data_IF_478721569266
#
_entry.id   IF_478721569266
#
_cell.length_a   1.000
_cell.length_b   1.000
_cell.length_c   1.000
_cell.angle_alpha   90.00
_cell.angle_beta   90.00
_cell.angle_gamma   90.00
#
_symmetry.space_group_name_H-M   'P 1'
#
loop_
_entity.id
_entity.type
_entity.pdbx_description
1 polymer ?
#
# COMPACT_ATOMS: atom_id res chain seq x y z
N UNK A 1 35.78 46.10 1.74
CA UNK A 1 36.23 45.35 2.55
C UNK A 1 35.62 45.04 3.39
N UNK A 2 35.37 43.72 4.12
CA UNK A 2 35.64 42.18 3.56
C UNK A 2 34.32 41.29 3.72
N UNK A 3 34.18 40.85 2.46
CA UNK A 3 34.48 39.20 2.69
C UNK A 3 34.41 38.02 3.59
N UNK A 4 33.26 37.14 3.19
CA UNK A 4 33.46 35.45 3.25
C UNK A 4 33.16 34.72 5.21
N UNK A 5 32.09 34.40 4.62
CA UNK A 5 32.23 32.56 4.68
C UNK A 5 31.10 31.64 4.61
N UNK A 6 31.13 30.37 4.06
CA UNK A 6 29.69 29.99 3.91
C UNK A 6 29.99 29.11 5.07
N UNK A 7 28.72 28.49 5.39
CA UNK A 7 28.42 26.93 5.70
C UNK A 7 27.24 26.41 4.94
N UNK A 8 27.73 25.21 4.84
CA UNK A 8 26.54 24.05 3.89
C UNK A 8 25.40 23.93 5.02
N UNK A 9 24.34 23.16 4.25
CA UNK A 9 23.36 22.80 4.86
C UNK A 9 23.53 21.01 4.96
N UNK A 10 24.28 20.46 5.91
CA UNK A 10 24.04 19.03 6.21
C UNK A 10 22.96 17.95 5.64
N UNK A 11 23.52 17.27 4.93
CA UNK A 11 22.30 16.23 4.53
C UNK A 11 22.49 14.96 5.72
N UNK A 12 21.22 15.34 6.50
CA UNK A 12 20.55 14.03 7.49
C UNK A 12 19.92 13.12 6.63
N UNK A 13 20.38 11.90 6.02
CA UNK A 13 19.40 10.96 5.81
C UNK A 13 19.22 10.52 7.30
N UNK A 14 17.38 10.85 7.34
CA UNK A 14 16.54 10.50 8.11
C UNK A 14 16.04 8.90 7.67
N UNK A 15 16.95 7.96 8.78
CA UNK A 15 16.37 6.83 8.88
C UNK A 15 15.49 6.91 9.93
N UNK A 16 14.38 6.63 9.26
CA UNK A 16 12.77 6.35 10.29
C UNK A 16 13.15 4.81 11.45
N UNK A 17 12.87 5.12 12.38
CA UNK A 17 13.10 4.18 13.61
C UNK A 17 11.67 4.95 13.92
N UNK A 18 10.76 3.54 14.47
CA UNK A 18 9.65 4.01 15.34
C UNK A 18 9.74 4.23 16.85
N UNK A 19 9.23 5.02 17.09
CA UNK A 19 9.22 5.37 19.07
C UNK A 19 8.81 4.08 19.54
N UNK A 20 9.48 3.16 20.54
CA UNK A 20 8.93 2.43 21.34
C UNK A 20 7.56 3.17 22.39
N UNK A 21 6.50 3.63 22.66
CA UNK A 21 5.91 4.13 23.57
C UNK A 21 4.90 2.62 23.79
N UNK A 22 4.58 1.64 24.75
CA UNK A 22 3.66 1.63 25.64
C UNK A 22 2.25 1.78 25.99
N UNK A 23 1.81 1.15 25.58
CA UNK A 23 0.14 0.98 26.22
C UNK A 23 0.71 1.08 27.78
N UNK A 24 -0.33 2.64 28.38
CA UNK A 24 0.10 2.38 29.84
C UNK A 24 -1.58 3.03 30.19
N UNK A 25 -2.51 1.75 30.48
CA UNK A 25 -3.83 2.01 31.20
C UNK A 25 -3.51 2.81 32.47
N UNK A 26 -4.17 3.72 33.04
CA UNK A 26 -4.04 4.20 33.97
C UNK A 26 -5.26 4.34 34.43
N UNK A 27 -5.64 2.75 35.51
CA UNK A 27 -6.31 2.45 36.59
C UNK A 27 -5.94 3.74 37.87
N UNK A 28 -6.95 4.56 38.25
CA UNK A 28 -6.41 5.38 39.65
C UNK A 28 -7.34 4.30 41.14
N UNK A 29 -5.96 4.22 41.95
CA UNK A 29 -7.07 3.90 43.10
C UNK A 29 -6.61 5.34 44.34
N UNK A 30 -7.37 5.74 44.85
CA UNK A 30 -7.31 6.67 46.14
C UNK A 30 -6.70 6.42 47.28
N UNK A 31 -6.11 7.36 47.93
CA UNK A 31 -5.83 7.64 49.57
C UNK A 31 -5.55 6.90 50.40
N UNK A 32 -4.33 7.06 50.83
CA UNK A 32 -3.93 7.65 52.24
C UNK A 32 -2.28 7.83 52.25
N UNK A 33 -2.39 8.94 53.37
CA UNK A 33 -0.96 9.00 54.47
C UNK A 33 0.00 7.74 54.96
N UNK A 34 0.77 8.29 55.37
CA UNK A 34 1.70 9.45 55.98
C UNK A 34 3.66 8.67 56.16
N UNK A 35 4.08 9.48 55.91
CA UNK A 35 5.12 10.00 57.13
C UNK A 35 6.60 9.38 57.27
N UNK A 36 7.54 9.55 56.65
CA UNK A 36 8.93 9.90 57.76
C UNK A 36 10.08 8.87 57.67
N UNK A 37 11.11 9.65 56.97
CA UNK A 37 12.52 9.45 57.63
C UNK A 37 13.94 8.94 57.93
N UNK A 38 14.49 8.77 57.22
CA UNK A 38 16.55 8.69 57.63
C UNK A 38 17.34 7.76 57.29
N UNK A 39 18.63 8.63 56.70
CA UNK A 39 19.57 8.23 56.99
C UNK A 39 20.94 6.73 56.93
N UNK A 40 21.41 7.27 56.06
CA UNK A 40 22.76 6.99 55.70
C UNK A 40 23.31 5.55 56.42
N UNK A 41 24.61 4.59 55.67
CA UNK A 41 26.07 4.86 56.01
C UNK A 41 26.30 3.56 55.35
N UNK A 42 27.39 3.90 54.35
CA UNK A 42 28.14 2.90 53.99
C UNK A 42 28.91 1.51 54.47
N UNK A 43 29.38 0.55 53.51
CA UNK A 43 30.32 0.23 53.44
C UNK A 43 30.72 -1.63 52.68
N UNK A 44 31.68 -1.18 51.63
CA UNK A 44 32.51 -3.00 51.41
C UNK A 44 31.95 -4.36 51.58
N UNK A 45 32.33 -4.51 50.06
CA UNK A 45 33.08 -5.82 49.71
C UNK A 45 32.30 -6.68 49.45
N UNK A 46 32.57 -7.59 47.84
CA UNK A 46 33.09 -9.17 47.81
C UNK A 46 31.64 -9.82 46.96
N UNK A 47 31.29 -9.69 45.69
CA UNK A 47 30.95 -10.83 44.65
C UNK A 47 31.27 -12.81 45.52
N UNK A 48 30.26 -13.25 45.18
CA UNK A 48 30.70 -14.17 44.11
C UNK A 48 29.59 -14.49 44.13
N UNK A 49 29.01 -15.15 42.57
CA UNK A 49 28.60 -15.67 41.67
C UNK A 49 27.27 -16.68 41.63
N UNK A 50 25.79 -16.38 41.74
CA UNK A 50 25.14 -17.49 41.83
C UNK A 50 25.32 -18.28 40.84
N UNK A 51 25.16 -19.72 41.44
CA UNK A 51 24.30 -21.24 40.54
C UNK A 51 22.73 -21.34 40.38
N UNK A 52 22.60 -21.37 39.51
CA UNK A 52 20.93 -21.67 39.22
C UNK A 52 20.39 -23.21 39.81
N UNK A 53 19.38 -23.31 40.69
CA UNK A 53 18.64 -24.53 40.20
C UNK A 53 17.40 -23.91 39.61
N UNK A 54 17.18 -24.99 38.59
CA UNK A 54 15.81 -25.22 37.59
C UNK A 54 14.46 -25.48 38.34
N UNK A 55 13.34 -24.57 38.21
CA UNK A 55 12.24 -25.19 38.16
C UNK A 55 11.41 -24.52 36.79
N UNK A 56 11.09 -26.19 36.85
CA UNK A 56 10.42 -26.75 35.56
C UNK A 56 8.75 -25.97 36.28
N UNK A 57 7.83 -25.79 35.39
CA UNK A 57 6.22 -24.82 35.17
C UNK A 57 5.44 -25.36 33.77
N UNK A 58 5.34 -26.85 33.61
CA UNK A 58 4.77 -26.94 32.24
C UNK A 58 3.27 -25.50 31.94
N UNK A 59 3.21 -24.92 30.74
CA UNK A 59 1.84 -24.14 30.19
C UNK A 59 1.85 -24.17 29.00
N UNK A 60 0.76 -24.47 28.73
CA UNK A 60 0.09 -25.20 27.41
C UNK A 60 0.52 -23.65 26.44
N UNK A 61 1.51 -23.88 25.31
CA UNK A 61 1.45 -22.49 24.41
C UNK A 61 0.26 -22.71 23.12
N UNK A 62 -0.40 -21.27 23.29
CA UNK A 62 -1.57 -20.79 22.62
C UNK A 62 -0.46 -20.55 21.09
N UNK A 63 -0.45 -21.04 19.83
CA UNK A 63 0.37 -20.71 18.89
C UNK A 63 0.45 -19.09 18.53
N UNK A 64 1.47 -18.98 18.93
CA UNK A 64 1.96 -17.56 18.05
C UNK A 64 1.82 -18.06 16.27
N UNK A 65 1.71 -17.04 15.64
CA UNK A 65 2.00 -16.69 14.23
C UNK A 65 3.43 -16.82 13.93
N UNK A 66 3.84 -17.93 14.24
CA UNK A 66 5.62 -17.76 13.50
C UNK A 66 5.22 -17.39 11.91
N UNK A 67 6.17 -16.80 11.06
CA UNK A 67 6.12 -16.63 9.81
C UNK A 67 6.22 -17.46 8.73
N UNK A 68 5.38 -17.17 8.32
CA UNK A 68 4.95 -17.98 7.30
C UNK A 68 6.11 -17.61 5.90
N UNK A 69 7.44 -18.54 6.20
CA UNK A 69 7.44 -18.59 4.41
C UNK A 69 7.06 -20.00 3.59
N UNK A 70 6.13 -18.81 2.99
CA UNK A 70 5.59 -20.08 2.18
C UNK A 70 6.24 -19.81 0.64
N UNK A 71 6.98 -21.04 0.26
CA UNK A 71 7.93 -20.68 -1.05
C UNK A 71 6.95 -20.13 -1.97
N UNK A 72 7.84 -19.17 -3.07
CA UNK A 72 7.03 -19.02 -3.90
C UNK A 72 6.68 -20.28 -4.69
N UNK A 73 5.53 -20.48 -5.41
CA UNK A 73 4.85 -21.64 -6.04
C UNK A 73 5.87 -21.72 -7.29
N UNK A 74 6.54 -23.13 -7.39
CA UNK A 74 7.05 -23.53 -8.58
C UNK A 74 6.00 -23.51 -10.02
N UNK A 75 5.96 -22.80 -10.64
CA UNK A 75 5.44 -22.83 -11.82
C UNK A 75 6.29 -22.10 -12.69
N UNK A 76 6.64 -22.73 -14.16
CA UNK A 76 7.37 -22.38 -15.31
C UNK A 76 7.08 -22.31 -16.56
N UNK A 77 5.65 -21.93 -16.48
CA UNK A 77 4.87 -22.34 -17.31
C UNK A 77 4.09 -21.23 -18.00
N UNK A 78 3.90 -19.64 -17.48
CA UNK A 78 3.45 -18.58 -18.01
C UNK A 78 3.77 -17.44 -17.99
N UNK A 79 4.72 -16.97 -18.53
CA UNK A 79 5.07 -15.50 -18.80
C UNK A 79 5.42 -15.25 -20.17
N UNK A 80 4.16 -14.86 -21.00
CA UNK A 80 4.54 -13.89 -21.78
C UNK A 80 4.35 -11.93 -21.77
N UNK A 81 4.95 -11.58 -22.75
CA UNK A 81 5.55 -10.08 -22.21
C UNK A 81 3.79 -9.69 -21.99
N UNK A 82 3.45 -8.50 -21.18
CA UNK A 82 1.97 -8.32 -20.62
C UNK A 82 1.17 -8.34 -22.16
N UNK A 83 0.19 -9.10 -22.21
CA UNK A 83 -0.47 -9.10 -23.57
C UNK A 83 -1.13 -7.29 -24.39
N UNK A 84 -1.10 -7.32 -25.21
CA UNK A 84 -1.78 -6.08 -26.00
C UNK A 84 -3.38 -5.86 -25.19
N UNK A 85 -3.82 -4.76 -25.21
CA UNK A 85 -5.15 -4.49 -24.40
C UNK A 85 -6.18 -5.35 -25.60
N UNK A 86 -7.20 -5.60 -24.77
CA UNK A 86 -7.72 -6.77 -25.47
C UNK A 86 -8.64 -5.91 -26.69
N UNK A 87 -8.81 -6.29 -27.79
CA UNK A 87 -9.95 -6.00 -28.34
C UNK A 87 -11.32 -5.71 -27.65
N UNK A 88 -12.69 -4.64 -28.07
CA UNK A 88 -14.09 -4.67 -27.57
C UNK A 88 -14.43 -5.85 -27.61
N UNK A 89 -14.72 -6.65 -26.14
CA UNK A 89 -15.26 -7.98 -25.65
C UNK A 89 -17.00 -8.20 -27.09
N UNK A 90 -17.11 -9.76 -26.89
CA UNK A 90 -18.21 -9.32 -27.91
C UNK A 90 -19.54 -8.85 -27.44
N UNK A 91 -20.68 -8.58 -28.51
CA UNK A 91 -21.07 -7.76 -27.75
C UNK A 91 -22.81 -8.27 -26.64
N UNK A 92 -22.26 -9.79 -27.04
CA UNK A 92 -23.09 -11.04 -26.17
C UNK A 92 -22.31 -11.09 -24.57
N UNK A 93 -21.38 -10.58 -24.37
CA UNK A 93 -20.71 -10.87 -23.05
C UNK A 93 -21.52 -9.76 -22.52
N UNK A 94 -21.83 -9.97 -20.90
CA UNK A 94 -22.51 -9.61 -19.88
C UNK A 94 -21.46 -8.36 -19.25
N UNK A 95 -20.16 -9.04 -19.38
CA UNK A 95 -18.87 -7.61 -19.15
C UNK A 95 -18.27 -7.66 -20.15
N UNK A 96 -16.84 -6.81 -19.73
CA UNK A 96 -15.85 -6.07 -20.49
C UNK A 96 -14.55 -6.28 -20.14
N UNK A 97 -13.78 -7.10 -20.22
CA UNK A 97 -12.35 -7.41 -19.62
C UNK A 97 -12.31 -5.82 -19.95
N UNK A 98 -11.93 -4.76 -18.59
CA UNK A 98 -11.26 -4.03 -18.81
C UNK A 98 -9.38 -3.94 -17.62
N UNK A 99 -8.74 -3.31 -18.25
CA UNK A 99 -7.41 -3.23 -17.78
C UNK A 99 -7.42 -2.26 -17.22
N UNK A 100 -6.42 -2.29 -16.20
CA UNK A 100 -6.49 -1.39 -14.46
C UNK A 100 -4.58 -1.55 -14.97
N UNK A 101 -4.02 -0.27 -14.39
CA UNK A 101 -3.08 0.09 -14.40
C UNK A 101 -2.62 1.04 -12.47
N UNK A 102 -2.30 -0.42 -11.98
CA UNK A 102 -2.50 0.44 -10.49
C UNK A 102 -0.97 0.88 -10.16
N UNK A 103 -0.85 2.10 -9.18
CA UNK A 103 0.55 3.03 -9.09
C UNK A 103 0.43 3.36 -7.64
N UNK A 104 0.74 3.48 -6.67
CA UNK A 104 1.20 4.61 -5.40
C UNK A 104 2.01 4.86 -4.63
N UNK A 105 2.04 6.26 -4.18
CA UNK A 105 3.40 6.24 -3.48
C UNK A 105 4.19 6.73 -4.53
N UNK A 106 4.15 7.47 -5.10
CA UNK A 106 5.10 8.27 -6.36
C UNK A 106 6.16 9.11 -5.64
N UNK A 107 5.92 9.96 -4.88
CA UNK A 107 6.44 10.99 -4.36
C UNK A 107 7.36 11.97 -5.21
N UNK A 108 6.36 12.58 -6.05
CA UNK A 108 7.00 13.23 -7.12
C UNK A 108 8.00 12.90 -8.28
N UNK A 109 7.97 11.03 -8.07
CA UNK A 109 8.85 10.93 -9.13
C UNK A 109 8.20 10.34 -10.09
N UNK A 110 8.82 10.29 -11.31
CA UNK A 110 8.29 10.08 -12.90
C UNK A 110 8.59 8.95 -13.42
N UNK A 111 7.82 8.11 -14.19
CA UNK A 111 8.84 7.43 -15.27
C UNK A 111 9.80 8.02 -16.26
N UNK A 112 11.15 7.60 -16.16
CA UNK A 112 12.03 8.04 -16.81
C UNK A 112 12.36 7.76 -18.07
N UNK A 113 12.83 8.56 -19.54
CA UNK A 113 13.46 7.69 -20.33
C UNK A 113 14.65 7.30 -20.55
N UNK A 114 14.65 6.22 -21.03
CA UNK A 114 16.60 6.01 -21.34
C UNK A 114 17.63 7.32 -21.95
N UNK A 115 17.01 8.49 -22.02
CA UNK A 115 17.61 9.77 -22.09
C UNK A 115 18.02 9.83 -21.22
N UNK A 116 16.75 9.91 -20.06
CA UNK A 116 16.33 11.12 -19.10
C UNK A 116 17.57 10.26 -17.47
N UNK A 117 17.94 8.60 -17.85
CA UNK A 117 18.58 7.81 -16.88
C UNK A 117 18.97 6.34 -16.87
N UNK A 118 19.94 6.65 -17.95
CA UNK A 118 19.96 5.07 -18.52
C UNK A 118 20.40 4.08 -17.95
N UNK A 119 21.03 4.57 -16.71
CA UNK A 119 21.12 3.78 -15.21
C UNK A 119 19.75 3.29 -14.88
N UNK A 120 19.17 2.31 -14.66
CA UNK A 120 17.97 1.87 -14.72
C UNK A 120 16.97 1.37 -16.35
N UNK A 121 17.06 1.42 -17.17
CA UNK A 121 16.89 1.48 -18.01
C UNK A 121 16.46 -0.17 -19.11
N UNK A 122 15.83 -0.47 -20.09
CA UNK A 122 16.07 -1.41 -20.57
C UNK A 122 17.33 -1.98 -20.75
N UNK A 123 18.63 -0.72 -21.36
CA UNK A 123 19.63 -1.45 -21.68
C UNK A 123 20.86 -2.14 -20.46
N UNK A 124 20.49 -1.90 -19.60
CA UNK A 124 21.29 -2.18 -18.20
C UNK A 124 20.34 -3.79 -18.25
N UNK A 125 19.51 -4.49 -18.59
CA UNK A 125 18.87 -5.68 -18.65
C UNK A 125 20.05 -6.54 -20.03
N UNK A 126 20.42 -5.92 -20.25
CA UNK A 126 21.39 -6.28 -21.63
C UNK A 126 22.80 -6.11 -21.40
N UNK A 127 23.47 -5.39 -20.74
CA UNK A 127 24.73 -5.07 -20.81
C UNK A 127 24.83 -6.36 -19.68
N UNK A 128 26.01 -7.15 -20.84
CA UNK A 128 26.41 -8.49 -20.11
C UNK A 128 27.49 -8.37 -19.33
N UNK A 129 27.37 -8.65 -18.06
CA UNK A 129 28.38 -8.43 -16.62
C UNK A 129 28.06 -7.45 -15.98
N UNK A 130 26.75 -6.85 -15.93
CA UNK A 130 26.34 -5.49 -15.62
C UNK A 130 25.84 -5.97 -13.81
N UNK A 131 25.56 -4.94 -13.14
CA UNK A 131 24.90 -5.27 -12.15
C UNK A 131 23.50 -4.28 -12.30
N UNK A 132 22.14 -4.46 -12.23
CA UNK A 132 21.20 -3.79 -12.67
C UNK A 132 20.68 -3.42 -10.69
N UNK A 133 21.14 -1.87 -10.30
CA UNK A 133 21.07 -1.39 -8.94
C UNK A 133 19.84 -0.78 -8.26
N UNK A 134 18.35 -0.52 -9.37
CA UNK A 134 17.24 -0.99 -9.01
C UNK A 134 16.50 -1.43 -10.15
N UNK A 135 16.23 -2.95 -10.14
CA UNK A 135 15.09 -3.32 -11.37
C UNK A 135 13.76 -2.49 -10.97
N UNK A 136 13.60 -1.88 -11.97
CA UNK A 136 12.10 -1.04 -11.56
C UNK A 136 11.27 -1.28 -13.59
N UNK A 137 10.04 -1.40 -13.02
CA UNK A 137 8.84 -1.17 -14.32
C UNK A 137 8.55 -0.12 -14.01
N UNK A 138 8.59 1.20 -13.07
CA UNK A 138 8.74 2.11 -12.97
C UNK A 138 9.58 3.59 -14.27
N UNK A 139 9.05 3.07 -15.06
CA UNK A 139 9.90 3.70 -16.19
C UNK A 139 9.18 3.95 -17.85
N UNK A 140 9.50 5.37 -18.15
CA UNK A 140 8.74 5.24 -19.79
C UNK A 140 8.65 4.32 -20.98
N UNK A 141 7.96 4.39 -21.66
CA UNK A 141 6.70 4.31 -21.41
C UNK A 141 5.90 3.36 -20.22
N UNK A 142 5.29 3.64 -19.58
CA UNK A 142 4.04 2.68 -18.90
C UNK A 142 3.35 1.86 -20.07
N UNK A 143 2.89 0.90 -19.18
CA UNK A 143 1.38 -0.41 -20.01
C UNK A 143 0.24 0.83 -20.19
N UNK A 144 -0.27 0.28 -21.40
CA UNK A 144 -1.32 0.96 -21.94
C UNK A 144 -2.39 0.15 -20.76
N UNK A 145 -3.65 0.91 -20.59
CA UNK A 145 -4.63 0.61 -19.52
C UNK A 145 -5.99 1.47 -20.05
N UNK A 146 -7.12 0.67 -20.29
CA UNK A 146 -8.36 1.17 -20.00
C UNK A 146 -8.65 2.30 -18.79
N UNK A 147 -7.68 2.34 -17.63
CA UNK A 147 -8.01 3.49 -16.44
C UNK A 147 -6.52 2.85 -15.79
N UNK A 148 -6.37 4.26 -14.75
CA UNK A 148 -5.08 4.31 -13.86
C UNK A 148 -5.98 4.69 -12.73
N UNK A 149 -5.55 3.82 -12.02
CA UNK A 149 -5.38 4.24 -10.56
C UNK A 149 -3.91 4.81 -9.13
N UNK A 150 -4.12 5.76 -9.02
CA UNK A 150 -3.02 6.03 -8.41
C UNK A 150 -3.72 6.04 -6.40
N UNK A 151 -3.14 5.18 -5.76
CA UNK A 151 -3.51 5.11 -4.27
C UNK A 151 -2.95 6.50 -3.47
N UNK A 152 -2.61 7.51 -3.64
CA UNK A 152 -2.10 8.39 -2.65
C UNK A 152 -0.42 8.89 -3.03
N UNK A 153 0.23 9.59 -1.95
CA UNK A 153 1.04 9.97 -1.64
C UNK A 153 1.80 10.97 -3.15
N UNK A 154 1.05 11.26 -3.99
CA UNK A 154 1.51 11.57 -5.26
C UNK A 154 2.47 12.56 -5.20
N UNK A 155 3.14 13.26 -4.06
CA UNK A 155 3.89 13.49 -3.80
C UNK A 155 4.84 13.65 -2.39
N UNK A 156 6.32 14.58 -1.92
CA UNK A 156 6.54 14.18 -0.60
C UNK A 156 5.84 15.61 0.19
N UNK A 157 5.63 16.59 -0.21
CA UNK A 157 5.41 17.45 1.29
C UNK A 157 4.36 18.35 0.52
N UNK A 158 3.20 17.72 -0.93
CA UNK A 158 1.91 18.45 -1.37
C UNK A 158 1.99 19.75 -1.73
N UNK A 159 3.43 20.25 -2.15
CA UNK A 159 3.91 21.64 -2.63
C UNK A 159 3.33 22.09 -4.02
N UNK A 160 2.96 23.06 -4.88
CA UNK A 160 2.29 23.29 -6.05
C UNK A 160 3.02 22.98 -7.21
N UNK A 161 4.28 22.88 -7.30
CA UNK A 161 5.11 22.26 -7.97
C UNK A 161 5.43 20.69 -7.95
N UNK A 162 5.13 19.98 -7.22
CA UNK A 162 5.33 18.68 -6.58
C UNK A 162 3.78 17.81 -7.63
N UNK A 163 3.13 19.00 -7.09
CA UNK A 163 1.52 18.80 -7.57
C UNK A 163 2.01 18.66 -8.93
N UNK A 164 1.98 19.81 -9.62
CA UNK A 164 2.33 20.07 -11.18
C UNK A 164 2.84 19.10 -11.69
N UNK A 165 3.91 18.38 -10.93
CA UNK A 165 4.94 17.63 -11.79
C UNK A 165 4.39 15.70 -11.69
N UNK A 166 3.54 16.01 -10.49
CA UNK A 166 2.80 14.06 -10.76
C UNK A 166 1.72 14.16 -11.71
N UNK A 167 0.77 15.66 -11.81
CA UNK A 167 -0.23 15.46 -12.50
C UNK A 167 0.05 16.00 -13.86
N UNK A 168 1.18 16.54 -13.72
CA UNK A 168 2.01 16.63 -15.27
C UNK A 168 2.45 14.82 -16.18
N UNK A 169 2.90 14.12 -15.04
CA UNK A 169 3.39 12.70 -14.94
C UNK A 169 1.54 11.39 -15.74
N UNK A 170 0.75 11.83 -14.89
CA UNK A 170 0.03 11.08 -14.62
C UNK A 170 -1.18 11.71 -16.26
N UNK A 171 -1.26 12.51 -16.66
CA UNK A 171 -1.35 13.09 -18.16
C UNK A 171 -0.94 12.88 -19.12
N UNK A 172 0.24 12.16 -19.52
CA UNK A 172 1.01 11.77 -19.77
C UNK A 172 0.92 10.08 -20.35
N UNK A 173 0.30 9.29 -19.32
CA UNK A 173 -0.01 8.19 -19.50
C UNK A 173 -1.09 7.44 -20.58
N UNK A 174 -0.72 6.58 -21.02
CA UNK A 174 -1.53 6.19 -22.24
C UNK A 174 -2.63 5.29 -21.85
N UNK A 175 -3.73 6.14 -21.12
CA UNK A 175 -5.22 5.61 -20.48
C UNK A 175 -6.07 6.94 -20.79
N UNK A 176 -7.30 6.41 -20.83
CA UNK A 176 -8.35 7.68 -21.13
C UNK A 176 -8.67 8.01 -19.94
N UNK A 177 -8.68 7.53 -18.88
CA UNK A 177 -8.90 7.91 -17.30
C UNK A 177 -8.05 7.86 -16.57
N UNK A 178 -7.62 8.45 -15.42
CA UNK A 178 -7.22 8.65 -14.39
C UNK A 178 -7.19 8.88 -13.01
N UNK A 179 -7.40 7.99 -12.11
CA UNK A 179 -8.46 8.03 -10.77
C UNK A 179 -7.39 8.27 -9.60
N UNK A 180 -7.45 9.46 -9.11
CA UNK A 180 -6.04 9.87 -8.17
C UNK A 180 -6.61 9.93 -6.36
N UNK A 181 -6.48 9.22 -5.72
CA UNK A 181 -6.24 9.71 -4.07
C UNK A 181 -5.25 10.26 -3.78
N UNK A 182 -5.55 11.37 -2.66
CA UNK A 182 -4.20 11.88 -1.71
C UNK A 182 -3.58 10.63 -1.11
N UNK A 183 -2.22 11.07 -0.22
CA UNK A 183 -1.60 10.28 0.72
C UNK A 183 -1.58 10.99 1.91
N UNK A 184 -0.69 10.97 3.13
CA UNK A 184 -0.71 11.47 3.93
C UNK A 184 0.61 12.67 3.78
N UNK A 185 1.38 12.34 2.69
CA UNK A 185 2.71 13.52 2.40
C UNK A 185 1.82 14.54 1.01
N UNK A 186 0.51 14.11 0.79
CA UNK A 186 -0.22 15.48 0.08
C UNK A 186 -0.50 16.42 1.31
N UNK A 187 0.27 17.12 1.73
CA UNK A 187 -0.54 18.46 2.66
C UNK A 187 -1.22 19.03 2.34
N UNK A 188 -1.21 19.83 0.64
CA UNK A 188 -1.97 20.85 0.56
C UNK A 188 -3.67 20.40 -0.30
N UNK A 189 -3.43 19.27 -0.10
CA UNK A 189 -4.68 18.63 -0.80
C UNK A 189 -5.56 18.54 0.53
N UNK A 190 -5.07 18.29 1.64
CA UNK A 190 -5.96 18.41 3.08
C UNK A 190 -5.95 19.64 3.75
N UNK A 191 -7.00 20.51 3.36
CA UNK A 191 -6.96 22.21 3.30
C UNK A 191 -7.28 22.85 5.21
N UNK A 192 -7.96 21.84 5.70
CA UNK A 192 -8.01 22.09 7.11
C UNK A 192 -6.32 21.60 7.59
N UNK A 193 -5.59 20.43 7.35
CA UNK A 193 -4.60 20.01 8.26
C UNK A 193 -3.67 21.73 7.76
N UNK A 194 -3.47 21.93 6.80
CA UNK A 194 -2.64 23.11 6.24
C UNK A 194 -2.87 24.35 6.43
N UNK A 195 -4.48 24.69 6.51
CA UNK A 195 -4.33 25.89 7.48
C UNK A 195 -3.93 25.82 8.89
N UNK A 196 -4.18 24.49 9.65
CA UNK A 196 -3.81 24.44 11.15
C UNK A 196 -2.20 24.51 10.80
N UNK A 197 -1.95 23.92 10.18
CA UNK A 197 -0.45 24.03 10.37
C UNK A 197 0.64 24.96 9.94
N UNK A 198 0.35 25.38 9.47
CA UNK A 198 1.34 26.52 8.08
C UNK A 198 0.80 27.40 8.01
N UNK A 199 -0.38 27.61 8.80
CA UNK A 199 -1.51 29.17 8.22
C UNK A 199 -1.22 29.85 7.04
N UNK A 200 -1.33 28.87 6.36
CA UNK A 200 -1.89 28.72 4.69
C UNK A 200 -2.23 29.90 3.83
N UNK A 201 -1.38 30.40 3.32
CA UNK A 201 -2.02 31.56 2.10
C UNK A 201 -2.72 30.89 1.11
N UNK A 202 -4.06 32.02 0.62
CA UNK A 202 -5.18 31.66 -0.39
C UNK A 202 -4.45 30.50 -1.41
N UNK A 203 -3.51 31.76 -1.64
CA UNK A 203 -3.00 31.50 -3.20
C UNK A 203 -2.36 30.26 -3.30
N UNK A 204 -1.64 29.76 -2.68
CA UNK A 204 -0.61 28.32 -3.06
C UNK A 204 -2.08 27.10 -3.18
N UNK A 205 -3.33 27.45 -2.16
CA UNK A 205 -4.25 26.75 -2.23
C UNK A 205 -5.10 26.75 -3.78
N UNK A 206 -5.14 28.17 -4.40
CA UNK A 206 -5.79 28.21 -5.35
C UNK A 206 -4.82 27.55 -6.59
N UNK A 207 -3.57 27.56 -6.37
CA UNK A 207 -2.77 27.35 -7.46
C UNK A 207 -3.09 25.43 -7.74
N UNK A 208 -2.93 25.18 -6.74
CA UNK A 208 -3.17 23.32 -6.75
C UNK A 208 -4.70 22.98 -7.68
N UNK A 209 -5.84 23.62 -6.78
CA UNK A 209 -6.84 23.54 -7.37
C UNK A 209 -7.10 23.95 -8.55
N UNK A 210 -6.29 24.90 -9.20
CA UNK A 210 -6.18 25.15 -10.61
C UNK A 210 -4.97 24.02 -11.42
N UNK A 211 -4.38 23.67 -10.89
CA UNK A 211 -3.76 21.93 -11.52
C UNK A 211 -4.27 21.30 -11.45
N UNK A 212 -5.63 20.98 -10.63
CA UNK A 212 -6.16 19.70 -10.84
C UNK A 212 -6.98 19.93 -11.73
N UNK A 213 -7.80 20.99 -11.75
CA UNK A 213 -8.88 21.39 -12.66
C UNK A 213 -8.29 21.58 -14.00
N UNK A 214 -6.93 22.02 -14.60
CA UNK A 214 -6.36 21.52 -15.75
C UNK A 214 -6.15 20.33 -16.21
N UNK A 215 -5.91 19.17 -15.39
CA UNK A 215 -5.80 17.48 -15.73
C UNK A 215 -7.17 17.25 -15.91
N UNK A 216 -8.20 17.59 -14.92
CA UNK A 216 -9.59 16.69 -15.37
C UNK A 216 -9.61 16.84 -17.35
N UNK A 217 -9.18 18.34 -17.60
CA UNK A 217 -9.80 17.73 -19.05
C UNK A 217 -9.09 17.40 -20.14
N UNK A 218 -8.01 16.52 -19.56
CA UNK A 218 -7.11 15.06 -19.92
C UNK A 218 -7.40 13.31 -19.02
N UNK A 219 -8.47 13.68 -18.68
CA UNK A 219 -9.00 12.53 -18.47
C UNK A 219 -8.10 12.22 -16.64
N UNK A 220 -7.30 13.14 -16.05
CA UNK A 220 -6.78 13.12 -14.33
C UNK A 220 -8.09 13.63 -13.47
N UNK A 221 -8.68 12.33 -12.96
CA UNK A 221 -9.80 13.18 -11.63
C UNK A 221 -9.15 12.32 -10.16
N UNK A 222 -8.87 13.76 -9.77
CA UNK A 222 -9.11 13.53 -8.13
C UNK A 222 -10.26 13.07 -7.86
N UNK A 223 -9.92 12.47 -6.84
CA UNK A 223 -10.73 11.45 -5.51
C UNK A 223 -11.08 12.00 -4.55
N UNK A 224 -12.10 12.08 -3.89
CA UNK A 224 -11.82 12.68 -2.23
C UNK A 224 -12.83 10.82 -1.36
N UNK A 225 -12.81 10.73 -0.74
CA UNK A 225 -13.56 9.87 -0.18
C UNK A 225 -14.77 9.98 -0.69
N UNK A 226 -15.28 8.86 -1.04
CA UNK A 226 -16.55 8.79 -1.24
C UNK A 226 -16.76 7.49 -2.35
N UNK A 227 -18.38 7.62 -2.77
CA UNK A 227 -18.28 6.20 -4.39
C UNK A 227 -18.35 6.91 -5.42
N UNK A 228 -18.22 6.36 -6.32
CA UNK A 228 -18.35 6.67 -7.68
C UNK A 228 -18.48 5.63 -8.78
N UNK A 229 -19.34 5.93 -9.30
CA UNK A 229 -19.74 5.40 -10.78
C UNK A 229 -19.62 5.82 -11.96
N UNK A 230 -18.66 5.48 -12.60
CA UNK A 230 -17.90 6.08 -14.27
C UNK A 230 -17.78 4.89 -15.53
N UNK A 231 -18.51 5.34 -16.25
CA UNK A 231 -18.42 4.63 -17.35
C UNK A 231 -16.99 5.13 -18.16
N UNK A 232 -16.63 4.01 -18.78
CA UNK A 232 -15.26 3.63 -19.35
C UNK A 232 -15.11 3.85 -20.93
N UNK A 233 -14.17 4.08 -21.44
CA UNK A 233 -13.93 4.46 -23.01
C UNK A 233 -14.57 3.20 -23.45
N UNK A 234 -13.78 1.91 -22.73
CA UNK A 234 -14.02 0.45 -23.40
C UNK A 234 -15.66 0.34 -23.30
N UNK A 235 -16.42 0.80 -23.03
CA UNK A 235 -18.13 0.63 -22.51
C UNK A 235 -18.49 -0.07 -21.44
N UNK A 236 -17.56 -0.30 -20.79
CA UNK A 236 -17.65 -1.07 -19.33
C UNK A 236 -18.20 0.05 -18.18
N UNK A 237 -18.55 -0.42 -17.07
CA UNK A 237 -18.72 0.54 -15.84
C UNK A 237 -18.14 0.25 -14.62
N UNK A 238 -17.10 1.12 -13.94
CA UNK A 238 -16.81 1.03 -12.79
C UNK A 238 -17.69 2.14 -11.82
N UNK A 239 -17.79 1.04 -10.86
CA UNK A 239 -18.09 1.49 -9.45
C UNK A 239 -17.15 1.15 -8.47
N UNK A 240 -16.39 2.60 -8.04
CA UNK A 240 -15.39 2.42 -6.67
C UNK A 240 -15.40 3.29 -5.57
N UNK A 241 -14.97 2.31 -4.77
CA UNK A 241 -14.85 3.82 -3.19
C UNK A 241 -13.89 3.80 -3.13
N UNK A 242 -13.32 4.97 -2.79
CA UNK A 242 -12.22 6.33 -2.72
C UNK A 242 -12.07 6.31 -1.06
N UNK A 243 -10.87 6.41 -0.53
CA UNK A 243 -10.72 7.46 0.42
C UNK A 243 -9.06 7.70 0.53
N UNK A 244 -8.58 8.63 0.87
CA UNK A 244 -7.02 9.02 1.45
C UNK A 244 -6.95 9.10 2.88
N UNK A 245 -7.69 8.57 3.42
CA UNK A 245 -7.42 8.65 5.04
C UNK A 245 -6.81 7.52 5.41
N UNK A 246 -6.02 7.80 6.86
CA UNK A 246 -5.06 6.60 7.51
C UNK A 246 -5.03 6.62 8.81
N UNK A 247 -4.89 5.90 9.46
CA UNK A 247 -4.55 6.14 11.06
C UNK A 247 -3.81 7.06 11.50
N UNK A 248 -3.59 7.60 12.64
CA UNK A 248 -2.66 8.40 13.00
C UNK A 248 -1.01 8.20 13.13
N UNK A 249 -0.29 8.47 12.43
CA UNK A 249 1.16 8.25 12.52
C UNK A 249 1.93 9.53 12.43
N UNK A 250 2.10 10.20 13.72
CA UNK A 250 2.98 10.93 13.98
C UNK A 250 2.33 12.88 12.99
N UNK A 251 2.03 13.25 12.66
CA UNK A 251 1.77 14.98 12.34
C UNK A 251 1.60 15.07 10.32
N UNK A 252 0.70 14.11 9.67
CA UNK A 252 0.92 14.41 8.82
C UNK A 252 -1.30 14.51 8.34
N UNK A 253 -0.82 15.35 6.76
CA UNK A 253 -2.22 15.37 6.30
C UNK A 253 -3.09 13.97 6.30
N UNK A 254 -4.18 13.89 6.45
CA UNK A 254 -5.44 12.83 6.15
C UNK A 254 -5.43 11.56 7.27
N UNK A 255 -4.97 12.49 8.44
CA UNK A 255 -4.75 11.12 9.37
C UNK A 255 -5.92 11.47 10.28
N UNK A 256 -6.22 10.34 10.61
CA UNK A 256 -7.81 9.98 12.02
C UNK A 256 -7.43 8.85 13.05
N UNK A 257 -7.58 9.39 14.46
CA UNK A 257 -7.64 8.69 15.58
C UNK A 257 -7.95 7.47 15.78
N UNK A 258 -6.77 6.77 15.76
CA UNK A 258 -7.60 5.09 15.82
C UNK A 258 -8.98 4.75 16.25
N UNK A 259 -9.21 3.91 15.37
CA UNK A 259 -10.55 3.15 15.63
C UNK A 259 -11.72 4.41 15.01
N UNK A 260 -11.05 5.68 14.98
CA UNK A 260 -12.64 7.05 15.29
C UNK A 260 -12.83 7.36 13.22
N UNK A 261 -12.28 6.44 12.96
CA UNK A 261 -12.78 6.26 10.91
C UNK A 261 -13.51 5.05 10.69
N UNK A 262 -15.12 5.08 9.99
CA UNK A 262 -15.47 3.77 9.25
C UNK A 262 -15.64 4.48 8.13
N UNK A 263 -15.19 3.40 6.81
CA UNK A 263 -15.35 2.87 6.09
C UNK A 263 -16.71 2.59 5.59
N UNK A 264 -17.87 3.92 4.77
CA UNK A 264 -18.90 3.22 3.65
C UNK A 264 -19.01 2.67 2.80
N UNK A 265 -18.16 1.72 2.56
CA UNK A 265 -17.81 0.80 1.36
C UNK A 265 -18.93 0.28 1.24
N UNK A 266 -19.66 0.47 0.05
CA UNK A 266 -20.92 -0.38 -0.37
C UNK A 266 -21.05 -1.78 -0.92
N UNK A 267 -21.80 -2.39 -1.13
CA UNK A 267 -21.19 -3.90 -1.22
C UNK A 267 -21.37 -4.14 -2.54
N UNK A 268 -21.77 -3.56 -3.93
CA UNK A 268 -21.93 -3.62 -4.80
C UNK A 268 -20.42 -3.00 -5.48
N UNK A 269 -19.56 -2.26 -5.00
CA UNK A 269 -18.21 -1.60 -5.63
C UNK A 269 -17.34 -2.81 -6.11
N UNK A 270 -17.11 -2.54 -7.27
CA UNK A 270 -15.90 -2.95 -8.17
C UNK A 270 -14.57 -3.25 -7.06
N UNK A 271 -14.28 -1.72 -7.04
CA UNK A 271 -12.38 -1.63 -6.72
C UNK A 271 -12.79 -0.57 -5.19
N UNK A 272 -12.14 -1.27 -4.20
CA UNK A 272 -12.02 0.01 -3.21
C UNK A 272 -10.39 0.35 -3.35
N UNK A 273 -10.45 1.66 -3.46
CA UNK A 273 -8.57 2.43 -3.20
C UNK A 273 -9.00 3.11 -1.72
N UNK A 274 -7.66 2.76 -1.53
CA UNK A 274 -7.47 3.36 -0.30
C UNK A 274 -6.17 3.73 -0.25
N UNK A 275 -5.54 4.97 0.43
CA UNK A 275 -4.18 5.28 1.00
C UNK A 275 -3.23 4.42 1.85
N UNK A 276 -4.15 4.28 2.96
CA UNK A 276 -3.30 3.00 3.83
C UNK A 276 -4.06 1.63 3.41
N UNK A 277 -3.27 0.60 4.24
CA UNK A 277 -3.78 -0.92 3.70
C UNK A 277 -4.94 -1.41 5.45
N UNK A 278 -5.47 -1.96 4.59
CA UNK A 278 -6.27 -2.96 6.06
C UNK A 278 -5.42 -3.70 7.01
N UNK A 279 -5.70 -3.84 7.81
CA UNK A 279 -5.17 -4.66 9.43
C UNK A 279 -5.03 -5.96 8.49
N UNK A 280 -3.75 -6.71 8.88
CA UNK A 280 -3.00 -7.89 8.42
C UNK A 280 -3.08 -8.07 7.23
N UNK A 281 -3.09 -7.32 5.99
CA UNK A 281 -2.75 -7.64 4.93
C UNK A 281 -1.88 -6.51 4.25
N UNK A 282 -0.99 -7.31 3.77
CA UNK A 282 0.45 -6.24 3.40
C UNK A 282 0.19 -5.08 3.82
N UNK A 283 0.74 -5.16 5.18
CA UNK A 283 0.25 -3.47 6.26
C UNK A 283 1.78 -4.32 7.05
N UNK A 284 2.65 -4.40 7.03
CA UNK A 284 3.86 -5.28 7.95
C UNK A 284 4.66 -4.03 7.60
N UNK A 285 5.70 -3.75 8.32
CA UNK A 285 6.51 -2.64 8.42
C UNK A 285 7.71 -2.93 9.21
N UNK A 286 8.79 -2.63 8.65
CA UNK A 286 10.42 -3.05 9.12
C UNK A 286 10.74 -3.10 10.63
N UNK A 287 9.69 -2.69 11.66
CA UNK A 287 9.49 -2.68 13.03
C UNK A 287 8.79 -3.78 13.38
N UNK A 288 8.24 -4.49 12.38
CA UNK A 288 7.39 -5.85 12.53
C UNK A 288 6.01 -5.86 13.28
N UNK A 289 5.55 -4.68 13.02
CA UNK A 289 4.54 -4.04 13.79
C UNK A 289 3.58 -4.37 12.32
N UNK A 290 1.79 -3.78 12.48
CA UNK A 290 1.30 -3.70 11.29
C UNK A 290 0.44 -2.27 11.53
N UNK A 291 0.75 -2.02 10.16
CA UNK A 291 0.41 -0.69 10.10
C UNK A 291 -1.23 -0.28 9.42
N UNK A 292 -1.97 -1.70 9.35
CA UNK A 292 -2.88 -1.42 8.82
C UNK A 292 -4.31 -1.56 9.73
N UNK A 293 -6.00 -0.75 9.29
CA UNK A 293 -6.54 -0.24 9.88
C UNK A 293 -7.43 -1.40 10.18
N UNK A 294 -8.45 -1.80 10.88
CA UNK A 294 -9.06 -2.69 11.53
C UNK A 294 -10.84 -2.60 11.15
N UNK A 295 -11.19 -0.89 11.00
CA UNK A 295 -11.98 -0.98 10.48
C UNK A 295 -12.60 -1.01 9.29
N UNK A 296 -10.85 -0.43 8.27
CA UNK A 296 -11.27 -0.75 6.94
C UNK A 296 -11.32 -2.57 6.47
N UNK A 297 -10.12 -3.01 6.96
CA UNK A 297 -10.59 -4.73 6.73
C UNK A 297 -11.96 -5.49 7.16
N UNK A 298 -12.95 -4.86 8.47
CA UNK A 298 -14.20 -5.30 8.11
C UNK A 298 -14.90 -4.56 7.30
N UNK A 299 -14.74 -3.34 7.18
CA UNK A 299 -15.49 -2.54 5.49
C UNK A 299 -15.09 -3.32 4.32
N UNK A 300 -13.61 -3.58 4.25
CA UNK A 300 -13.69 -4.57 2.78
C UNK A 300 -14.36 -6.05 3.26
N UNK A 301 -14.08 -6.49 3.93
CA UNK A 301 -14.75 -8.11 4.57
C UNK A 301 -16.19 -7.44 4.59
N UNK A 302 -16.85 -6.75 4.50
CA UNK A 302 -18.49 -6.91 4.21
C UNK A 302 -19.11 -6.25 2.61
N UNK A 303 -17.98 -5.95 1.80
CA UNK A 303 -18.23 -4.84 0.68
C UNK A 303 -17.89 -6.26 -0.08
N UNK A 304 -16.65 -6.95 0.24
CA UNK A 304 -16.10 -7.89 -0.59
C UNK A 304 -15.64 -7.85 -2.46
N UNK A 305 -15.01 -6.57 -2.29
CA UNK A 305 -14.79 -6.36 -3.22
C UNK A 305 -14.08 -6.68 -4.30
N UNK A 306 -14.20 -7.01 -6.04
CA UNK A 306 -12.86 -7.59 -6.24
C UNK A 306 -11.37 -6.77 -6.05
N UNK A 307 -11.10 -6.14 -6.18
CA UNK A 307 -9.69 -5.84 -5.59
C UNK A 307 -9.68 -4.35 -4.58
N UNK A 308 -9.08 -4.64 -3.92
CA UNK A 308 -9.08 -3.64 -2.89
C UNK A 308 -7.68 -3.24 -3.06
N UNK A 309 -7.15 -1.67 -3.76
CA UNK A 309 -6.09 -1.10 -4.15
C UNK A 309 -5.57 -0.09 -2.90
N UNK A 310 -4.14 -0.02 -2.58
CA UNK A 310 -3.64 0.70 -1.47
C UNK A 310 -2.18 0.70 -1.61
N UNK A 311 -1.43 1.64 -0.88
CA UNK A 311 0.23 2.22 -1.04
C UNK A 311 0.83 2.04 0.29
N UNK A 312 1.15 3.31 0.74
CA UNK A 312 1.85 4.02 2.28
C UNK A 312 2.47 3.05 2.89
N UNK A 313 2.78 1.77 3.01
CA UNK A 313 3.16 0.83 3.72
C UNK A 313 4.82 0.32 2.42
N UNK A 314 5.61 1.05 2.01
CA UNK A 314 6.83 0.62 1.08
C UNK A 314 7.52 -0.85 1.05
N UNK A 315 7.38 -0.99 2.96
CA UNK A 315 7.78 -2.07 3.00
C UNK A 315 7.07 -3.56 2.20
N UNK A 316 5.84 -3.56 2.35
CA UNK A 316 5.19 -4.68 2.11
C UNK A 316 4.21 -4.66 0.86
N UNK A 317 5.11 -3.69 -0.46
CA UNK A 317 4.25 -4.33 -1.95
C UNK A 317 4.47 -5.55 -2.17
N UNK A 318 3.46 -5.45 -2.64
CA UNK A 318 2.71 -6.60 -3.38
C UNK A 318 1.24 -7.24 -3.74
N UNK A 319 0.81 -8.31 -4.19
CA UNK A 319 -0.92 -8.62 -3.60
C UNK A 319 -0.97 -10.13 -3.53
N UNK A 320 -1.80 -9.89 -2.90
CA UNK A 320 -2.36 -11.62 -2.00
C UNK A 320 -3.78 -11.43 -2.77
N UNK A 321 -4.36 -12.90 -3.21
CA UNK A 321 -5.91 -13.43 -4.00
C UNK A 321 -6.53 -13.64 -2.64
N UNK A 322 -6.93 -13.10 -1.40
CA UNK A 322 -7.64 -13.80 -0.33
C UNK A 322 -9.14 -14.49 -0.68
N UNK A 323 -9.14 -15.61 0.18
CA UNK A 323 -10.21 -16.16 -0.33
C UNK A 323 -11.39 -16.20 0.89
N UNK A 324 -12.58 -15.56 1.35
CA UNK A 324 -13.17 -15.01 2.61
C UNK A 324 -13.46 -16.47 3.15
N UNK A 325 -13.67 -16.92 4.42
CA UNK A 325 -14.62 -17.99 4.71
C UNK A 325 -15.98 -17.67 4.71
N UNK A 326 -16.50 -18.45 4.78
CA UNK A 326 -18.40 -18.08 4.57
C UNK A 326 -18.75 -18.04 6.16
N UNK A 327 -19.71 -16.63 6.46
CA UNK A 327 -20.48 -16.60 7.64
C UNK A 327 -20.47 -17.84 8.30
N UNK A 328 -20.92 -18.97 7.73
CA UNK A 328 -21.09 -19.73 8.79
C UNK A 328 -19.95 -20.98 9.33
N UNK A 329 -18.36 -20.13 8.40
CA UNK A 329 -17.43 -20.88 8.99
C UNK A 329 -16.32 -19.78 10.05
N UNK A 330 -17.16 -18.96 10.02
CA UNK A 330 -16.60 -17.68 11.12
C UNK A 330 -16.89 -17.80 12.48
N UNK A 331 -16.02 -18.12 13.40
CA UNK A 331 -16.60 -18.41 14.71
C UNK A 331 -17.12 -17.36 15.98
N UNK A 332 -18.09 -17.26 16.09
CA UNK A 332 -19.17 -16.86 16.83
C UNK A 332 -19.53 -15.49 15.81
N UNK A 333 -19.53 -15.62 15.12
CA UNK A 333 -20.73 -14.70 13.79
C UNK A 333 -21.83 -14.80 13.98
N UNK A 334 -22.61 -14.04 14.39
CA UNK A 334 -24.34 -13.52 14.04
C UNK A 334 -24.94 -12.63 13.48
N UNK A 335 -25.38 -12.33 12.38
CA UNK A 335 -26.00 -11.81 11.18
C UNK A 335 -26.29 -10.24 12.14
N UNK A 336 -26.43 -10.18 13.08
CA UNK A 336 -26.74 -9.06 14.11
C UNK A 336 -25.45 -8.37 14.59
N UNK A 337 -24.32 -9.18 14.40
CA UNK A 337 -23.03 -8.44 15.45
C UNK A 337 -22.23 -7.95 14.19
N UNK A 338 -22.84 -7.88 12.87
CA UNK A 338 -21.70 -6.83 11.66
C UNK A 338 -21.82 -5.37 12.07
N UNK A 339 -23.17 -4.85 12.90
CA UNK A 339 -23.01 -3.76 13.11
C UNK A 339 -22.39 -3.08 14.74
N UNK A 340 -22.19 -3.83 15.78
CA UNK A 340 -22.18 -4.14 17.26
C UNK A 340 -20.87 -4.50 17.93
N UNK A 341 -19.73 -3.90 17.84
CA UNK A 341 -18.48 -4.31 19.25
C UNK A 341 -18.50 -3.54 20.04
N UNK A 342 -18.75 -4.28 20.95
CA UNK A 342 -18.72 -3.72 22.86
C UNK A 342 -17.21 -3.79 22.92
N UNK A 343 -16.67 -2.59 23.99
CA UNK A 343 -15.52 -2.16 24.25
C UNK A 343 -14.56 -3.16 24.77
N UNK A 344 -14.04 -4.29 24.46
CA UNK A 344 -12.81 -5.24 25.79
C UNK A 344 -12.94 -6.59 24.92
N UNK A 345 -13.98 -6.97 23.54
CA UNK A 345 -13.72 -8.22 23.12
C UNK A 345 -12.84 -8.57 22.27
N UNK A 346 -11.91 -9.77 21.72
CA UNK A 346 -11.52 -9.66 20.12
C UNK A 346 -12.74 -9.64 19.34
N UNK A 347 -12.13 -9.07 18.46
CA UNK A 347 -13.16 -8.80 17.11
C UNK A 347 -13.54 -10.22 16.45
N UNK A 348 -14.86 -10.34 16.22
CA UNK A 348 -15.20 -11.52 15.78
C UNK A 348 -14.72 -11.51 14.05
N UNK A 349 -15.13 -10.38 13.63
CA UNK A 349 -14.16 -10.13 12.21
C UNK A 349 -12.68 -9.80 12.43
N UNK A 350 -11.93 -10.14 12.08
CA UNK A 350 -10.04 -10.24 11.86
C UNK A 350 -9.68 -10.96 10.64
N UNK A 351 -8.43 -10.49 10.59
CA UNK A 351 -7.70 -11.40 9.65
C UNK A 351 -7.78 -12.64 9.66
N UNK A 352 -7.33 -13.27 10.94
CA UNK A 352 -7.22 -14.65 11.61
C UNK A 352 -8.74 -15.29 11.63
N UNK A 353 -9.67 -14.91 11.67
CA UNK A 353 -10.95 -15.41 11.76
C UNK A 353 -11.83 -15.68 10.62
N UNK A 354 -11.53 -14.20 9.81
CA UNK A 354 -12.30 -14.22 8.44
C UNK A 354 -11.92 -14.69 7.05
N UNK A 355 -10.53 -14.38 6.87
CA UNK A 355 -9.65 -14.98 5.91
C UNK A 355 -9.43 -16.75 6.05
N UNK A 356 -9.81 -17.37 4.77
CA UNK A 356 -9.09 -18.65 4.41
C UNK A 356 -7.89 -18.77 3.98
N UNK A 357 -6.93 -18.74 5.11
CA UNK A 357 -5.71 -18.67 4.52
C UNK A 357 -5.08 -19.72 3.99
N UNK A 358 -5.95 -21.26 3.82
CA UNK A 358 -4.78 -22.06 3.64
C UNK A 358 -5.36 -22.02 1.89
N UNK A 359 -6.66 -21.63 1.65
CA UNK A 359 -7.35 -21.39 0.26
C UNK A 359 -6.86 -19.76 -0.54
N UNK A 360 -6.02 -18.94 0.44
CA UNK A 360 -5.68 -17.53 -0.34
C UNK A 360 -4.18 -17.76 -1.06
N UNK A 361 -3.78 -17.12 -1.89
CA UNK A 361 -2.79 -17.03 -2.44
C UNK A 361 -1.66 -15.89 -2.34
N UNK A 362 -0.72 -16.00 -2.31
CA UNK A 362 0.39 -14.78 -2.16
C UNK A 362 0.70 -14.72 -3.42
N UNK A 363 0.08 -13.75 -4.53
CA UNK A 363 0.44 -13.60 -5.87
C UNK A 363 2.16 -13.19 -6.06
N UNK A 364 2.54 -12.38 -5.65
CA UNK A 364 3.88 -11.83 -5.47
C UNK A 364 4.10 -10.91 -4.19
N UNK A 365 5.34 -10.96 -3.80
CA UNK A 365 6.26 -9.68 -3.06
C UNK A 365 7.55 -9.56 -3.00
N UNK A 366 7.41 -8.34 -2.59
CA UNK A 366 9.06 -8.34 -2.83
C UNK A 366 9.72 -7.78 -1.18
N UNK A 367 9.54 -8.47 -0.18
CA UNK A 367 10.47 -7.88 1.03
C UNK A 367 11.40 -8.68 1.35
N UNK A 368 12.80 -8.01 1.86
CA UNK A 368 12.85 -6.60 1.03
C UNK A 368 13.48 -6.95 -0.57
N UNK A 369 12.62 -6.09 -1.36
CA UNK A 369 13.57 -5.82 -2.77
C UNK A 369 15.07 -6.05 -3.06
N UNK A 370 15.88 -6.46 -3.78
CA UNK A 370 17.24 -6.91 -3.68
C UNK A 370 17.81 -5.33 -3.63
N UNK A 371 19.05 -5.16 -3.37
CA UNK A 371 19.40 -3.76 -4.01
C UNK A 371 20.13 -4.05 -5.28
N UNK A 372 20.58 -5.17 -5.30
CA UNK A 372 21.08 -5.09 -7.45
C UNK A 372 20.93 -6.83 -7.43
N UNK A 373 20.68 -7.05 -8.73
CA UNK A 373 20.80 -8.35 -9.68
C UNK A 373 21.64 -8.47 -10.26
N UNK A 374 22.13 -9.42 -10.45
CA UNK A 374 23.35 -9.52 -12.03
C UNK A 374 22.57 -10.36 -12.90
N UNK A 375 23.12 -9.48 -14.34
CA UNK A 375 22.44 -9.44 -15.32
C UNK A 375 23.08 -10.71 -16.30
N UNK A 376 23.43 -12.13 -15.42
CA UNK A 376 24.68 -12.79 -16.20
C UNK A 376 23.94 -14.08 -16.24
N UNK A 377 23.49 -15.34 -17.53
CA UNK A 377 22.98 -16.01 -17.45
C UNK A 377 23.62 -17.66 -16.31
N UNK A 378 24.48 -17.22 -16.21
CA UNK A 378 25.24 -18.37 -15.96
C UNK A 378 25.29 -18.46 -14.44
N UNK A 379 25.10 -17.51 -13.62
CA UNK A 379 24.33 -17.38 -11.97
C UNK A 379 23.45 -16.70 -11.55
N UNK A 380 22.30 -16.70 -12.21
CA UNK A 380 21.05 -15.91 -11.60
C UNK A 380 20.22 -17.00 -10.81
N UNK A 381 19.71 -16.32 -9.52
CA UNK A 381 18.83 -17.63 -8.97
C UNK A 381 17.30 -17.00 -9.38
N UNK A 382 16.41 -18.23 -9.48
CA UNK A 382 15.11 -17.61 -10.40
C UNK A 382 14.41 -16.62 -9.74
N UNK A 383 14.58 -16.21 -8.52
CA UNK A 383 14.03 -14.94 -7.77
C UNK A 383 14.20 -13.77 -8.80
N UNK A 384 15.81 -13.76 -8.61
CA UNK A 384 16.36 -12.69 -9.69
C UNK A 384 15.78 -12.79 -11.28
N UNK A 385 15.96 -13.88 -12.21
CA UNK A 385 15.51 -13.59 -13.01
C UNK A 385 14.05 -13.63 -13.26
N UNK A 386 13.08 -13.44 -12.67
CA UNK A 386 11.49 -13.12 -12.05
C UNK A 386 11.92 -11.48 -12.43
N UNK A 387 12.31 -10.93 -11.56
CA UNK A 387 12.69 -9.75 -11.43
C UNK A 387 12.98 -9.07 -12.46
N UNK A 388 13.79 -9.62 -13.47
CA UNK A 388 14.21 -9.63 -14.73
C UNK A 388 13.13 -9.14 -15.63
N UNK A 389 12.33 -10.25 -15.99
CA UNK A 389 11.72 -10.35 -16.70
C UNK A 389 10.11 -9.00 -16.10
N UNK A 390 10.09 -9.11 -14.78
CA UNK A 390 8.89 -8.16 -15.03
C UNK A 390 9.71 -6.86 -14.84
N UNK A 391 10.77 -6.67 -14.96
CA UNK A 391 11.17 -5.32 -15.24
C UNK A 391 11.59 -5.17 -16.88
N UNK A 392 12.02 -6.31 -17.65
CA UNK A 392 11.37 -6.24 -18.93
C UNK A 392 9.92 -5.96 -19.63
N UNK A 393 8.99 -6.36 -18.27
CA UNK A 393 7.56 -6.01 -19.02
C UNK A 393 6.75 -4.60 -17.89
N UNK A 394 8.07 -4.01 -17.69
CA UNK A 394 7.61 -2.47 -17.18
C UNK A 394 6.78 -2.70 -16.18
N UNK A 395 6.06 -3.96 -15.17
CA UNK A 395 5.10 -3.99 -14.80
C UNK A 395 4.75 -5.90 -14.07
N UNK A 396 4.03 -5.87 -12.73
CA UNK A 396 3.28 -7.38 -12.45
C UNK A 396 2.06 -7.44 -13.17
N UNK A 397 2.22 -8.47 -14.47
CA UNK A 397 0.92 -8.68 -14.75
C UNK A 397 -0.14 -9.67 -14.13
N UNK A 398 -1.46 -9.59 -13.99
CA UNK A 398 -2.08 -10.81 -13.64
C UNK A 398 -3.42 -10.39 -14.14
N UNK A 399 -4.19 -11.86 -14.94
CA UNK A 399 -5.52 -11.53 -15.14
C UNK A 399 -6.57 -12.26 -14.43
N UNK A 400 -8.00 -11.43 -13.94
CA UNK A 400 -8.07 -12.19 -13.14
C UNK A 400 -9.92 -12.62 -13.58
N UNK A 401 -9.62 -12.83 -14.89
CA UNK A 401 -10.77 -12.93 -15.34
C UNK A 401 -11.11 -14.62 -16.55
N UNK A 402 -9.63 -15.07 -16.40
CA UNK A 402 -9.04 -16.74 -16.80
C UNK A 402 -8.28 -16.97 -15.69
N UNK A 403 -7.97 -18.50 -16.19
CA UNK A 403 -6.62 -19.45 -15.44
C UNK A 403 -6.82 -19.24 -14.39
N UNK A 404 -5.91 -19.79 -13.57
CA UNK A 404 -6.07 -20.44 -12.24
C UNK A 404 -5.94 -19.01 -11.26
N UNK A 405 -6.13 -17.58 -12.01
CA UNK A 405 -6.39 -16.49 -10.84
C UNK A 405 -7.65 -16.08 -11.21
N UNK A 406 -8.89 -16.49 -11.79
CA UNK A 406 -9.84 -16.27 -11.94
C UNK A 406 -10.71 -15.93 -10.92
N UNK A 407 -11.02 -14.61 -10.68
CA UNK A 407 -11.81 -14.28 -9.37
C UNK A 407 -12.96 -14.63 -9.27
N UNK A 408 -13.11 -14.99 -7.96
CA UNK A 408 -14.83 -15.29 -7.59
C UNK A 408 -15.61 -14.29 -7.08
N UNK A 409 -15.98 -13.51 -7.59
CA UNK A 409 -16.84 -11.86 -6.84
C UNK A 409 -17.69 -12.52 -5.43
N UNK A 410 -17.54 -11.68 -4.31
CA UNK A 410 -17.80 -12.04 -3.28
C UNK A 410 -16.97 -13.23 -2.32
N UNK A 411 -16.55 -14.04 -3.26
CA UNK A 411 -15.75 -14.98 -2.43
C UNK A 411 -13.95 -14.94 -2.13
N UNK A 412 -13.19 -14.12 -3.16
CA UNK A 412 -12.03 -13.70 -2.95
C UNK A 412 -12.32 -11.95 -3.42
N UNK A 413 -11.09 -11.53 -2.69
CA UNK A 413 -10.94 -10.37 -2.72
C UNK A 413 -8.94 -10.24 -3.64
N UNK A 414 -8.66 -9.19 -4.10
CA UNK A 414 -7.19 -9.18 -4.56
C UNK A 414 -6.96 -8.19 -4.07
N UNK A 415 -6.15 -8.02 -3.17
CA UNK A 415 -5.57 -7.18 -2.03
C UNK A 415 -4.13 -6.84 -3.07
N UNK A 416 -3.98 -5.49 -3.15
CA UNK A 416 -2.41 -4.85 -3.45
C UNK A 416 -2.34 -3.30 -3.05
N UNK A 417 -1.09 -4.13 -2.41
CA UNK A 417 0.18 -2.58 -2.01
C UNK A 417 0.85 -2.46 -3.49
N UNK A 418 0.66 -1.17 -3.97
CA UNK A 418 1.19 -0.32 -5.06
C UNK A 418 2.12 0.59 -5.14
N UNK A 419 2.60 0.78 -4.01
CA UNK A 419 3.72 1.22 -3.53
C UNK A 419 4.86 1.75 -4.37
N UNK A 420 5.23 2.31 -5.03
CA UNK A 420 6.60 2.18 -6.10
C UNK A 420 7.54 2.51 -5.20
N UNK A 421 7.73 3.07 -4.20
CA UNK A 421 8.87 3.61 -3.82
C UNK A 421 9.42 2.61 -2.88
N UNK A 422 10.34 2.19 -2.75
CA UNK A 422 11.02 1.73 -1.51
C UNK A 422 11.17 2.24 -0.37
N UNK A 423 11.35 1.21 0.94
CA UNK A 423 11.75 2.33 2.00
C UNK A 423 13.08 3.70 2.01
N UNK A 424 13.78 3.26 0.86
CA UNK A 424 15.11 4.29 0.67
C UNK A 424 14.61 5.37 -0.64
N UNK A 425 12.99 5.66 -0.41
CA UNK A 425 12.54 6.34 -1.41
C UNK A 425 13.05 6.33 -2.91
N UNK A 426 13.61 4.81 -3.08
CA UNK A 426 14.04 4.92 -4.67
C UNK A 426 12.67 4.23 -5.11
N UNK A 427 11.87 4.60 -6.49
CA UNK A 427 10.99 3.78 -7.40
C UNK A 427 11.54 2.62 -7.66
N UNK A 428 11.88 1.60 -7.30
CA UNK A 428 12.15 0.49 -7.85
C UNK A 428 11.22 -0.77 -7.37
N UNK A 429 10.00 -0.09 -7.29
CA UNK A 429 8.57 -1.47 -6.99
C UNK A 429 7.86 -1.52 -8.38
N UNK A 430 7.48 -2.58 -8.83
CA UNK A 430 6.59 -2.43 -10.17
C UNK A 430 4.98 -1.51 -9.66
N UNK A 431 4.79 -1.25 -10.84
CA UNK A 431 3.11 -0.94 -10.91
C UNK A 431 2.51 -2.03 -11.77
N UNK A 432 1.70 -2.75 -11.17
CA UNK A 432 0.51 -3.45 -11.20
C UNK A 432 -0.31 -3.15 -12.61
N UNK A 433 -0.41 -4.46 -13.43
CA UNK A 433 -1.64 -4.31 -14.28
C UNK A 433 -2.37 -5.33 -14.20
N UNK A 434 -3.17 -5.45 -14.22
CA UNK A 434 -4.55 -6.12 -14.11
C UNK A 434 -5.71 -6.51 -14.65
N UNK A 435 -6.25 -7.34 -14.96
CA UNK A 435 -7.13 -7.65 -16.06
C UNK A 435 -8.31 -7.73 -15.53
N UNK A 436 -9.52 -7.03 -15.45
CA UNK A 436 -10.96 -7.70 -14.30
C UNK A 436 -11.70 -7.49 -15.06
N UNK A 437 -13.18 -8.28 -15.54
CA UNK A 437 -14.49 -8.11 -15.50
C UNK A 437 -15.26 -7.33 -15.05
N UNK A 438 -15.71 -5.92 -15.80
CA UNK A 438 -16.32 -4.78 -15.35
C UNK A 438 -17.79 -5.15 -15.89
N UNK A 439 -19.07 -4.60 -15.10
CA UNK A 439 -19.99 -4.88 -16.01
C UNK A 439 -20.22 -3.57 -17.84
N UNK A 440 -20.81 -3.95 -18.26
CA UNK A 440 -21.36 -3.09 -19.02
C UNK A 440 -22.18 -1.58 -18.81
N UNK A 441 -21.86 -0.32 -19.46
CA UNK A 441 -22.80 0.45 -19.49
C UNK A 441 -23.74 0.15 -19.72
N UNK A 442 -24.69 0.71 -19.00
CA UNK A 442 -26.50 0.66 -19.39
C UNK A 442 -26.78 1.87 -20.26
N UNK A 443 -27.41 1.29 -21.58
CA UNK A 443 -27.53 2.25 -22.89
C UNK A 443 -28.68 3.09 -22.32
#
# INVERSE_FOLDING_TARGET
MLLSRWFRPSHSHAAWSLPRRNISCTYKPTSRHQQHNNKASTSTLASPTPTNPSFSENSESSPSPSSYNTAIPDDDSTKMPIPPLSPPSSPSSATIKTRILIISDTHSSVPQTKEDNPINTEDELETPRGKLYAPSGFRSPLTEADIVLHCGDLTKRGQPEEIRKTFSMLRKLSAPLKLVIAGNHDLMLDKMFYEERYGGEELEYEEVNQIIKEAEEDGVKYLTEGTYDLDLSNGSRLRIFASPNTPAYGYWAFQYEAGEHNFDIPADVDIAMTHGPPLGILDQTRGNNNAGCGNLFRSIHRAKPKIHCFGHIHEAWGAHLIRWKTDADIPGFQEDDAQQQTAGSQPIISPATAADWENSRLIYTLTPPPISIPTNDSVVGREDQNLLELSKDRGCYLDLTEGENMLKQGEETLFINASIMSIRYRPSQMPWVIDIDLPRTTS
#
